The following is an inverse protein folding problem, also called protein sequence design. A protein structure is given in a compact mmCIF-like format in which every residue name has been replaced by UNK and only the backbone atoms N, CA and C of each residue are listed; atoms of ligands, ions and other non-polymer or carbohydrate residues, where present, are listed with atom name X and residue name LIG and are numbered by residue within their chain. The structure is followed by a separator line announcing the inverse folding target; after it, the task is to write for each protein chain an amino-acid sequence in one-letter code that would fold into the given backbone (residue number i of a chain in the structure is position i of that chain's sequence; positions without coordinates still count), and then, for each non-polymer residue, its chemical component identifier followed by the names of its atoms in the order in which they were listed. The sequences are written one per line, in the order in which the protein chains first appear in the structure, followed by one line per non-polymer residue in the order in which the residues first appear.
data_IF_985256281220
#
_entry.id   IF_985256281220
#
_cell.length_a   1.000
_cell.length_b   1.000
_cell.length_c   1.000
_cell.angle_alpha   90.00
_cell.angle_beta   90.00
_cell.angle_gamma   90.00
#
_symmetry.space_group_name_H-M   'P 1'
#
loop_
_entity.id
_entity.type
_entity.pdbx_description
1 polymer ?
#
# COMPACT_ATOMS: atom_id res chain seq x y z
N UNK A 1 16.05 -22.85 10.36
CA UNK A 1 14.92 -23.22 11.09
C UNK A 1 13.61 -24.36 10.99
N UNK A 2 14.09 -25.14 11.70
CA UNK A 2 13.49 -26.49 11.76
C UNK A 2 11.22 -26.82 12.11
N UNK A 3 11.48 -27.30 10.84
CA UNK A 3 9.82 -27.44 11.07
C UNK A 3 9.79 -28.76 11.87
N UNK A 4 8.82 -28.39 12.86
CA UNK A 4 8.70 -29.32 13.83
C UNK A 4 7.39 -29.55 13.63
N UNK A 5 7.13 -30.88 13.03
CA UNK A 5 6.19 -31.93 13.08
C UNK A 5 5.55 -32.27 14.68
N UNK A 6 4.65 -31.94 15.41
CA UNK A 6 4.74 -32.07 16.67
C UNK A 6 3.24 -33.61 16.42
N UNK A 7 4.05 -34.14 16.90
CA UNK A 7 2.88 -36.01 16.92
C UNK A 7 2.33 -35.87 18.21
N UNK A 8 0.70 -35.33 18.32
CA UNK A 8 0.15 -35.74 19.66
C UNK A 8 -0.65 -36.61 19.79
N UNK A 9 -0.56 -37.36 20.23
CA UNK A 9 -1.29 -39.07 19.99
C UNK A 9 -2.51 -39.47 21.12
N UNK A 10 -2.43 -38.34 21.75
CA UNK A 10 -2.88 -38.29 23.05
C UNK A 10 -4.19 -37.32 22.69
N UNK A 11 -4.51 -36.37 21.69
CA UNK A 11 -5.27 -35.17 21.61
C UNK A 11 -5.39 -35.35 19.86
N UNK A 12 -6.85 -34.97 19.76
CA UNK A 12 -7.41 -34.93 18.49
C UNK A 12 -7.40 -33.82 18.11
N UNK A 13 -7.23 -32.78 16.91
CA UNK A 13 -7.14 -31.38 16.77
C UNK A 13 -8.49 -31.73 15.80
N UNK A 14 -9.80 -30.72 16.00
CA UNK A 14 -10.66 -30.63 15.37
C UNK A 14 -10.59 -29.13 14.60
N UNK A 15 -11.89 -28.46 13.98
CA UNK A 15 -11.55 -27.51 13.23
C UNK A 15 -11.59 -26.31 13.82
N UNK A 16 -12.64 -26.47 15.13
CA UNK A 16 -13.25 -25.79 15.86
C UNK A 16 -12.70 -26.12 17.40
N UNK A 17 -11.71 -26.90 17.26
CA UNK A 17 -10.72 -27.20 18.94
C UNK A 17 -10.47 -28.40 19.04
N UNK A 18 -9.74 -28.68 20.45
CA UNK A 18 -8.84 -30.02 20.62
C UNK A 18 -9.56 -30.62 21.46
N UNK A 19 -9.63 -32.26 21.35
CA UNK A 19 -10.07 -33.20 22.14
C UNK A 19 -9.25 -34.27 22.60
N UNK A 20 -9.29 -34.56 23.93
CA UNK A 20 -8.07 -35.39 24.69
C UNK A 20 -8.99 -36.82 24.31
N UNK A 21 -8.26 -37.98 23.68
CA UNK A 21 -8.74 -39.14 23.12
C UNK A 21 -7.68 -40.40 24.07
N UNK A 22 -7.09 -39.76 24.55
CA UNK A 22 -5.64 -40.50 25.83
C UNK A 22 -5.98 -40.15 26.89
N UNK A 23 -4.64 -40.60 27.70
CA UNK A 23 -4.11 -40.22 29.00
C UNK A 23 -3.28 -38.72 28.45
N UNK A 24 -3.90 -37.52 28.74
CA UNK A 24 -2.84 -36.32 28.45
C UNK A 24 -1.92 -36.30 30.15
N UNK A 25 -0.67 -36.44 29.98
CA UNK A 25 0.76 -35.90 30.97
C UNK A 25 0.50 -34.99 30.85
N UNK A 26 1.34 -34.62 32.09
CA UNK A 26 1.62 -32.80 32.45
C UNK A 26 2.69 -31.95 31.05
N UNK A 27 3.94 -33.24 30.50
CA UNK A 27 4.15 -32.37 29.58
C UNK A 27 3.74 -32.69 28.50
N UNK A 28 3.31 -33.93 28.01
CA UNK A 28 1.97 -33.25 26.69
C UNK A 28 0.96 -32.16 26.80
N UNK A 29 0.46 -31.98 27.86
CA UNK A 29 -0.18 -30.71 28.33
C UNK A 29 0.54 -29.56 27.69
N UNK A 30 1.68 -29.36 28.42
CA UNK A 30 2.86 -28.22 28.64
C UNK A 30 3.38 -27.68 26.89
N UNK A 31 3.39 -29.49 26.15
CA UNK A 31 3.95 -29.52 24.71
C UNK A 31 2.50 -28.44 23.83
N UNK A 32 1.42 -28.81 23.81
CA UNK A 32 0.27 -28.17 23.49
C UNK A 32 0.28 -27.14 23.48
N UNK A 33 -0.01 -26.26 24.95
CA UNK A 33 0.22 -25.17 25.16
C UNK A 33 1.18 -24.38 24.19
N UNK A 34 2.39 -24.78 24.25
CA UNK A 34 3.77 -24.28 23.34
C UNK A 34 2.87 -24.15 22.36
N UNK A 35 2.66 -25.41 21.53
CA UNK A 35 1.88 -25.38 20.25
C UNK A 35 1.24 -24.87 20.10
N UNK A 36 -0.01 -24.11 20.43
CA UNK A 36 -0.90 -23.63 20.46
C UNK A 36 -0.71 -21.84 20.30
N UNK A 37 -0.04 -21.42 21.10
CA UNK A 37 0.66 -20.03 21.46
C UNK A 37 1.74 -19.73 20.00
N UNK A 38 2.20 -20.98 19.77
CA UNK A 38 3.19 -20.84 18.67
C UNK A 38 2.30 -20.55 17.04
N UNK A 39 1.41 -21.79 17.15
CA UNK A 39 0.77 -21.93 16.05
C UNK A 39 -0.50 -20.13 16.32
N UNK A 40 -1.44 -19.56 16.63
CA UNK A 40 -1.74 -18.28 17.20
C UNK A 40 -0.98 -17.48 16.69
N UNK A 41 0.31 -17.06 17.20
CA UNK A 41 1.50 -15.75 17.02
C UNK A 41 1.80 -15.91 15.15
N UNK A 42 1.94 -17.35 15.07
CA UNK A 42 2.39 -17.55 13.97
C UNK A 42 1.54 -17.75 12.57
N UNK A 43 0.07 -17.05 12.98
CA UNK A 43 -0.94 -17.85 12.02
C UNK A 43 -0.85 -16.70 10.73
N UNK A 44 -0.91 -15.33 10.98
CA UNK A 44 -1.42 -14.42 10.40
C UNK A 44 0.36 -14.30 9.91
N UNK A 45 1.35 -14.28 10.20
CA UNK A 45 2.78 -14.43 9.37
C UNK A 45 2.55 -15.59 8.03
N UNK A 46 2.09 -16.39 8.58
CA UNK A 46 1.68 -17.94 7.10
C UNK A 46 0.52 -17.08 6.50
N UNK A 47 -0.26 -16.67 6.72
CA UNK A 47 -1.17 -16.13 5.71
C UNK A 47 -0.91 -14.87 4.73
N UNK A 48 0.49 -14.16 5.10
CA UNK A 48 1.06 -12.80 4.79
C UNK A 48 2.05 -13.16 3.82
N UNK A 49 2.56 -14.85 3.98
CA UNK A 49 3.91 -15.37 3.44
C UNK A 49 3.16 -16.32 2.18
N UNK A 50 2.07 -16.77 2.22
CA UNK A 50 0.96 -17.27 1.50
C UNK A 50 1.13 -16.35 0.29
N UNK A 51 0.27 -15.15 0.79
CA UNK A 51 -0.58 -14.54 0.00
C UNK A 51 1.26 -13.46 -0.90
N UNK A 52 1.82 -13.33 -0.52
CA UNK A 52 3.24 -12.72 -1.07
C UNK A 52 4.10 -14.04 -1.90
N UNK A 53 4.13 -15.31 -1.92
CA UNK A 53 4.57 -16.29 -2.18
C UNK A 53 4.37 -16.40 -3.67
N UNK A 54 2.95 -16.01 -4.21
CA UNK A 54 2.52 -16.47 -5.77
C UNK A 54 1.79 -15.44 -6.47
N UNK A 55 0.82 -14.56 -5.19
CA UNK A 55 -0.16 -13.50 -5.42
C UNK A 55 -0.25 -12.92 -7.09
N UNK A 56 1.27 -12.67 -7.42
CA UNK A 56 1.40 -11.96 -8.66
C UNK A 56 1.43 -12.44 -10.06
N UNK A 57 1.59 -14.22 -10.00
CA UNK A 57 1.28 -15.02 -10.62
C UNK A 57 -0.15 -15.45 -11.02
N UNK A 58 -1.18 -15.25 -10.08
CA UNK A 58 -2.88 -15.76 -10.04
C UNK A 58 -3.33 -14.22 -10.36
N UNK A 59 -4.41 -15.09 -11.83
CA UNK A 59 -5.18 -14.14 -12.92
C UNK A 59 -5.78 -13.51 -11.49
N UNK A 60 -6.97 -12.41 -12.23
CA UNK A 60 -7.53 -11.72 -11.35
C UNK A 60 -9.07 -12.65 -11.18
N UNK A 61 -9.43 -12.77 -12.07
CA UNK A 61 -10.80 -13.85 -12.15
C UNK A 61 -10.74 -14.73 -11.55
N UNK A 62 -9.57 -15.59 -10.87
CA UNK A 62 -8.89 -17.10 -9.80
C UNK A 62 -9.01 -16.53 -8.55
N UNK A 63 -8.49 -15.23 -8.74
CA UNK A 63 -8.20 -14.56 -7.01
C UNK A 63 -9.82 -14.13 -6.80
N UNK A 64 -11.00 -13.75 -7.53
CA UNK A 64 -11.99 -13.37 -7.17
C UNK A 64 -12.62 -14.14 -6.63
N UNK A 65 -12.83 -15.80 -7.35
CA UNK A 65 -13.37 -17.50 -6.78
C UNK A 65 -12.51 -17.52 -6.12
N UNK A 66 -11.40 -17.24 -5.83
CA UNK A 66 -10.88 -18.02 -4.28
C UNK A 66 -11.64 -17.14 -3.40
N UNK A 67 -11.23 -15.71 -3.31
CA UNK A 67 -11.91 -14.87 -2.23
C UNK A 67 -13.17 -14.80 -1.72
N UNK A 68 -14.11 -15.34 -2.72
CA UNK A 68 -15.56 -15.71 -2.12
C UNK A 68 -15.81 -17.70 -1.37
N UNK A 69 -14.69 -18.24 -2.04
CA UNK A 69 -14.74 -19.38 -1.09
C UNK A 69 -14.43 -19.33 0.66
N UNK A 70 -13.09 -18.15 0.31
CA UNK A 70 -12.20 -18.09 1.70
C UNK A 70 -12.78 -17.55 2.54
N UNK A 71 -12.88 -17.31 3.79
CA UNK A 71 -13.39 -16.39 4.87
C UNK A 71 -12.55 -15.03 5.16
N UNK A 72 -11.88 -14.99 4.26
CA UNK A 72 -10.78 -13.74 4.53
C UNK A 72 -10.94 -12.79 3.55
N UNK A 73 -11.31 -11.23 3.91
CA UNK A 73 -10.84 -10.27 2.86
C UNK A 73 -10.02 -9.88 2.38
N UNK A 74 -9.60 -9.37 0.99
CA UNK A 74 -8.74 -9.15 0.31
C UNK A 74 -7.71 -7.96 0.43
N UNK A 75 -8.58 -7.56 1.94
CA UNK A 75 -7.81 -5.92 2.29
C UNK A 75 -6.99 -6.42 3.44
N UNK A 76 -7.72 -7.32 4.14
CA UNK A 76 -7.16 -8.65 5.30
C UNK A 76 -5.56 -9.20 4.36
N UNK A 77 -5.59 -9.96 3.24
CA UNK A 77 -4.38 -10.70 2.95
C UNK A 77 -3.52 -9.36 2.53
N UNK A 78 -4.31 -8.42 1.69
CA UNK A 78 -2.68 -7.05 1.47
C UNK A 78 -1.82 -6.65 2.60
N UNK A 79 -3.06 -6.46 3.49
CA UNK A 79 -2.09 -6.01 4.91
C UNK A 79 -1.17 -6.95 5.24
N UNK A 80 -1.57 -8.24 5.55
CA UNK A 80 -0.94 -8.69 6.24
C UNK A 80 0.87 -9.06 5.18
N UNK A 81 0.40 -9.59 3.50
CA UNK A 81 1.49 -9.57 2.99
C UNK A 81 2.21 -8.54 2.83
N UNK A 82 2.02 -6.95 2.92
CA UNK A 82 2.41 -5.82 3.06
C UNK A 82 3.37 -5.95 3.90
N UNK A 83 3.42 -6.20 5.75
CA UNK A 83 4.21 -6.55 6.31
C UNK A 83 5.05 -7.61 6.31
N UNK A 84 4.74 -8.80 5.75
CA UNK A 84 5.61 -9.91 5.22
C UNK A 84 6.46 -9.41 4.44
N UNK A 85 6.01 -8.84 3.08
CA UNK A 85 6.99 -8.37 2.79
C UNK A 85 8.32 -7.26 3.38
N UNK A 86 7.77 -6.57 4.03
CA UNK A 86 8.42 -5.53 5.20
C UNK A 86 9.39 -6.08 6.02
N UNK A 87 9.00 -7.32 6.37
CA UNK A 87 10.25 -8.31 7.01
C UNK A 87 10.10 -9.75 6.36
N UNK A 88 11.00 -9.84 5.75
CA UNK A 88 11.39 -11.20 5.05
C UNK A 88 11.53 -11.91 6.73
N UNK A 89 11.66 -13.76 6.31
CA UNK A 89 11.60 -14.47 7.59
C UNK A 89 12.93 -14.45 8.50
N UNK A 90 13.87 -14.17 8.04
CA UNK A 90 14.95 -13.75 8.72
C UNK A 90 15.30 -12.38 9.35
N UNK A 91 14.21 -11.52 8.79
CA UNK A 91 14.10 -10.38 9.59
C UNK A 91 12.87 -10.48 10.92
N UNK A 92 12.37 -11.38 10.82
CA UNK A 92 11.24 -11.20 12.12
C UNK A 92 12.08 -11.72 13.26
N UNK A 93 11.46 -10.91 14.60
CA UNK A 93 12.17 -10.89 15.71
C UNK A 93 11.27 -12.06 16.54
N UNK A 94 11.65 -13.36 16.84
CA UNK A 94 10.85 -13.87 17.21
C UNK A 94 10.55 -13.57 18.90
N UNK A 95 9.34 -14.08 19.42
CA UNK A 95 8.84 -13.44 20.55
C UNK A 95 7.66 -12.74 20.21
N UNK A 96 7.90 -11.46 19.10
CA UNK A 96 6.86 -10.38 18.70
C UNK A 96 5.85 -10.81 17.84
N UNK A 97 4.44 -10.20 17.82
CA UNK A 97 3.67 -10.48 16.75
C UNK A 97 3.86 -9.63 15.85
N UNK A 98 2.95 -9.95 14.53
CA UNK A 98 3.24 -9.35 13.33
C UNK A 98 2.29 -8.04 14.01
N UNK A 99 1.71 -7.84 14.97
CA UNK A 99 1.05 -6.02 15.30
C UNK A 99 2.18 -5.56 15.65
N UNK A 100 2.91 -6.33 16.21
CA UNK A 100 4.38 -5.06 17.18
C UNK A 100 5.33 -4.76 15.68
N UNK A 101 5.53 -5.86 14.57
CA UNK A 101 5.99 -5.27 13.25
C UNK A 101 5.32 -4.52 12.53
N UNK A 102 3.76 -4.67 12.49
CA UNK A 102 2.91 -3.53 11.84
C UNK A 102 3.39 -1.99 12.27
N UNK A 103 3.57 -2.07 13.87
CA UNK A 103 3.44 -0.68 14.20
C UNK A 103 5.03 -0.04 13.76
N UNK A 104 5.83 -0.73 13.74
CA UNK A 104 7.30 -0.74 13.33
C UNK A 104 7.41 -1.01 11.95
N UNK A 105 6.59 -1.05 11.11
CA UNK A 105 6.41 -0.67 9.89
C UNK A 105 6.62 0.95 9.15
N UNK A 106 5.64 1.70 10.12
CA UNK A 106 6.04 3.20 10.23
C UNK A 106 6.50 4.19 10.36
N UNK A 107 7.98 3.27 10.81
CA UNK A 107 9.65 4.19 10.83
C UNK A 107 10.03 3.90 9.38
N UNK A 108 10.95 4.09 9.21
CA UNK A 108 11.86 4.29 8.02
C UNK A 108 12.58 3.26 8.59
N UNK A 109 12.94 2.14 7.29
CA UNK A 109 13.45 0.73 7.47
C UNK A 109 15.02 0.90 8.45
N UNK A 110 15.54 1.74 8.55
CA UNK A 110 16.97 1.91 9.01
C UNK A 110 16.78 1.93 11.06
N UNK A 111 15.40 2.21 11.81
CA UNK A 111 15.02 2.20 12.72
C UNK A 111 14.38 1.30 13.20
N UNK A 112 13.65 0.49 12.11
CA UNK A 112 12.56 -0.73 12.63
C UNK A 112 12.99 -1.46 13.42
N UNK A 113 14.30 -2.54 12.91
CA UNK A 113 14.80 -3.59 13.96
C UNK A 113 15.69 -2.76 15.07
N UNK A 114 15.99 -2.02 15.39
CA UNK A 114 16.56 -0.98 16.79
C UNK A 114 15.26 -1.26 17.63
N UNK A 115 13.96 -0.36 17.27
CA UNK A 115 13.11 -0.16 18.29
C UNK A 115 12.01 -1.58 18.36
N UNK A 116 12.10 -3.06 17.22
CA UNK A 116 11.39 -3.83 17.58
C UNK A 116 12.60 -4.77 18.75
N UNK A 117 13.71 -4.66 18.33
CA UNK A 117 14.62 -5.23 19.24
C UNK A 117 14.51 -4.97 21.10
N UNK A 118 14.25 -3.31 21.04
CA UNK A 118 14.08 -2.77 22.38
C UNK A 118 12.53 -3.06 22.49
N UNK A 119 11.64 -3.44 22.19
CA UNK A 119 10.23 -3.62 22.91
C UNK A 119 10.22 -5.15 22.98
N UNK A 120 10.73 -6.05 22.54
CA UNK A 120 11.47 -7.35 23.05
C UNK A 120 12.25 -7.74 24.58
N UNK A 121 13.43 -6.83 24.31
CA UNK A 121 13.95 -6.84 25.57
C UNK A 121 13.26 -6.20 26.85
N UNK A 122 12.40 -5.07 26.68
CA UNK A 122 11.83 -4.28 27.67
C UNK A 122 10.43 -5.14 27.58
N UNK A 123 10.03 -6.05 27.35
CA UNK A 123 8.93 -6.69 27.06
C UNK A 123 7.49 -5.67 26.46
N UNK A 124 8.03 -4.70 25.77
CA UNK A 124 6.67 -3.60 25.81
C UNK A 124 5.37 -4.56 25.10
N UNK A 125 4.24 -3.65 25.23
CA UNK A 125 2.86 -4.00 24.91
C UNK A 125 2.87 -3.22 23.82
N UNK A 126 2.14 -3.91 22.19
CA UNK A 126 1.75 -3.20 21.22
C UNK A 126 1.40 -1.71 21.67
N UNK A 127 0.94 -1.44 23.07
CA UNK A 127 0.46 0.19 23.06
C UNK A 127 1.43 0.67 23.36
N UNK A 128 2.49 -0.17 24.41
CA UNK A 128 3.61 0.81 24.67
C UNK A 128 4.52 0.83 23.59
N UNK A 129 4.73 -0.04 22.37
CA UNK A 129 5.22 0.31 21.44
C UNK A 129 4.73 1.50 20.04
N UNK A 130 3.22 1.68 20.41
CA UNK A 130 3.00 3.07 19.25
C UNK A 130 3.39 4.24 20.07
N UNK A 131 3.66 4.01 21.21
CA UNK A 131 3.75 5.32 22.03
C UNK A 131 5.39 5.50 21.99
N UNK A 132 5.96 4.72 21.51
CA UNK A 132 7.46 4.83 21.49
C UNK A 132 7.66 5.07 20.30
N UNK A 133 7.18 4.37 19.20
CA UNK A 133 7.01 4.46 18.00
C UNK A 133 6.73 6.41 17.06
N UNK A 134 5.90 6.41 18.04
CA UNK A 134 5.22 8.15 18.20
C UNK A 134 6.18 8.95 18.30
N UNK A 135 7.02 9.02 19.32
CA UNK A 135 7.79 10.08 19.88
C UNK A 135 8.89 10.01 19.00
N UNK A 136 9.49 8.84 18.54
CA UNK A 136 10.57 8.51 17.69
C UNK A 136 10.55 9.34 16.34
N UNK A 137 9.09 9.65 16.01
CA UNK A 137 8.60 10.42 14.62
C UNK A 137 8.31 11.63 15.40
N UNK A 138 8.54 11.76 16.00
CA UNK A 138 8.24 13.45 16.39
C UNK A 138 9.90 13.74 16.40
N UNK A 139 10.85 13.09 16.97
CA UNK A 139 12.33 13.14 16.84
C UNK A 139 12.60 13.41 15.79
N UNK A 140 12.43 12.11 14.77
CA UNK A 140 13.22 12.25 13.36
C UNK A 140 12.59 13.64 12.80
N UNK A 141 11.20 13.94 13.03
CA UNK A 141 10.68 15.09 12.13
C UNK A 141 11.45 16.66 12.76
N UNK A 142 11.66 16.57 13.99
CA UNK A 142 12.87 17.91 14.45
C UNK A 142 14.44 17.64 13.84
N UNK A 143 14.89 16.42 13.99
CA UNK A 143 16.00 16.25 13.38
C UNK A 143 16.39 16.51 12.03
N UNK A 144 15.09 16.32 11.04
CA UNK A 144 15.40 16.90 9.53
C UNK A 144 14.64 18.42 9.44
N UNK A 145 14.54 18.83 10.93
CA UNK A 145 14.46 20.45 10.54
C UNK A 145 14.95 21.08 11.15
N UNK A 146 16.15 20.66 11.66
CA UNK A 146 17.83 21.38 12.53
C UNK A 146 18.93 20.72 11.12
N UNK A 147 18.19 19.88 10.51
CA UNK A 147 19.51 19.50 9.48
C UNK A 147 18.85 20.43 8.12
N UNK A 148 18.37 21.58 7.57
CA UNK A 148 17.97 21.93 6.93
C UNK A 148 19.10 23.18 6.09
N UNK A 149 19.70 22.65 5.37
CA UNK A 149 20.86 23.80 5.22
C UNK A 149 20.34 25.23 5.08
N UNK A 150 20.71 26.15 6.36
CA UNK A 150 20.68 27.57 5.24
C UNK A 150 20.86 27.94 4.22
N UNK A 151 19.76 28.89 3.66
CA UNK A 151 19.45 29.23 2.32
C UNK A 151 20.08 30.38 3.11
N UNK A 152 21.52 30.59 2.66
CA UNK A 152 22.48 31.90 2.88
C UNK A 152 21.30 32.75 1.78
N UNK A 153 20.76 33.78 2.10
CA UNK A 153 19.85 34.95 1.56
C UNK A 153 20.75 35.13 0.03
N UNK A 154 20.41 35.22 -0.83
CA UNK A 154 21.62 35.66 -1.90
C UNK A 154 21.84 37.00 -1.58
N UNK A 155 22.82 37.00 -1.30
CA UNK A 155 23.47 38.73 -1.73
C UNK A 155 23.33 38.90 -2.66
N UNK A 156 22.77 40.11 -3.38
CA UNK A 156 22.36 40.66 -3.92
C UNK A 156 24.15 41.00 -5.31
N UNK A 157 23.97 40.44 -5.74
CA UNK A 157 24.75 40.64 -6.69
C UNK A 157 25.01 41.61 -7.04
N UNK A 158 26.35 42.79 -6.95
CA UNK A 158 26.39 44.23 -7.33
C UNK A 158 25.74 43.74 -8.12
N UNK A 159 24.87 44.80 -9.44
CA UNK A 159 24.43 44.67 -10.55
C UNK A 159 25.46 45.34 -11.32
N UNK A 160 25.74 44.59 -12.70
CA UNK A 160 26.98 44.44 -12.84
C UNK A 160 26.71 45.78 -13.74
N UNK A 161 27.81 46.85 -13.81
CA UNK A 161 27.84 48.08 -14.60
C UNK A 161 26.84 48.22 -16.13
N UNK A 162 26.63 49.00 -16.09
CA UNK A 162 25.54 49.07 -17.41
C UNK A 162 26.36 49.53 -18.25
N UNK A 163 25.96 47.80 -19.03
CA UNK A 163 26.54 47.62 -20.46
C UNK A 163 26.23 48.68 -21.48
N UNK A 164 27.39 49.07 -22.13
CA UNK A 164 27.47 50.71 -23.15
C UNK A 164 26.22 50.49 -24.01
N UNK A 165 25.61 50.92 -24.33
CA UNK A 165 24.65 50.59 -25.38
C UNK A 165 25.18 50.46 -26.50
N UNK A 166 25.13 49.23 -27.63
CA UNK A 166 25.51 49.76 -28.79
C UNK A 166 24.72 50.30 -29.51
N UNK A 167 25.35 51.10 -30.74
CA UNK A 167 24.86 52.14 -31.72
C UNK A 167 23.06 51.17 -31.93
N UNK A 168 22.48 52.06 -32.75
CA UNK A 168 21.86 51.41 -33.44
C UNK A 168 21.41 51.19 -34.95
N UNK A 169 21.73 49.79 -34.57
CA UNK A 169 21.40 48.94 -36.36
C UNK A 169 20.47 49.84 -36.94
N UNK A 170 20.40 49.40 -38.12
CA UNK A 170 19.01 49.90 -39.09
C UNK A 170 18.07 48.97 -39.06
N UNK A 171 16.63 49.33 -38.41
CA UNK A 171 15.91 48.77 -38.50
C UNK A 171 15.65 47.82 -39.72
N UNK A 172 15.73 46.86 -40.10
CA UNK A 172 15.10 46.33 -41.54
C UNK A 172 13.82 46.04 -41.06
N UNK A 173 12.13 47.08 -41.60
CA UNK A 173 10.97 46.19 -41.37
C UNK A 173 10.62 44.60 -41.35
N UNK A 174 10.60 43.69 -40.61
CA UNK A 174 10.01 42.34 -40.66
C UNK A 174 8.43 42.60 -41.06
N UNK A 175 8.84 41.79 -42.66
CA UNK A 175 7.35 41.17 -42.99
C UNK A 175 6.69 40.85 -42.06
N UNK A 176 5.48 41.35 -42.16
CA UNK A 176 4.19 40.43 -41.26
C UNK A 176 3.85 39.10 -41.59
N UNK A 177 3.67 38.37 -40.15
CA UNK A 177 3.55 36.83 -41.03
C UNK A 177 2.16 36.91 -41.09
N UNK A 178 1.80 36.39 -42.40
CA UNK A 178 0.28 36.15 -42.19
C UNK A 178 0.42 34.85 -41.22
N UNK A 179 -1.29 35.38 -40.41
CA UNK A 179 -1.95 34.34 -39.69
C UNK A 179 -2.08 33.04 -40.07
N UNK A 180 -0.97 32.66 -39.46
CA UNK A 180 -1.53 30.58 -39.93
C UNK A 180 -2.47 30.32 -38.96
N UNK A 181 -3.92 30.40 -39.14
CA UNK A 181 -4.95 29.74 -38.85
C UNK A 181 -4.45 28.28 -38.54
N UNK A 182 -3.88 27.88 -37.29
CA UNK A 182 -3.95 26.83 -36.71
C UNK A 182 -5.25 26.10 -36.72
N UNK A 183 -5.33 25.11 -37.22
CA UNK A 183 -6.74 24.24 -37.44
C UNK A 183 -7.23 23.88 -35.56
N UNK A 184 -8.22 24.68 -35.64
CA UNK A 184 -8.41 24.29 -34.07
C UNK A 184 -8.92 22.91 -33.64
N UNK A 185 -8.06 22.29 -32.43
CA UNK A 185 -7.84 21.24 -32.35
C UNK A 185 -9.15 20.67 -31.94
N UNK A 186 -9.25 19.13 -32.38
CA UNK A 186 -10.45 18.34 -32.93
C UNK A 186 -10.52 18.19 -31.23
N UNK A 187 -11.69 18.08 -30.74
CA UNK A 187 -12.41 18.24 -29.23
C UNK A 187 -11.76 16.40 -28.62
N UNK A 188 -10.54 16.55 -28.12
CA UNK A 188 -10.13 15.33 -27.88
C UNK A 188 -11.29 14.40 -27.45
N UNK A 189 -11.01 13.59 -27.43
CA UNK A 189 -12.59 12.47 -27.33
C UNK A 189 -12.58 12.41 -25.72
N UNK A 190 -13.98 12.00 -25.03
CA UNK A 190 -14.08 12.42 -24.02
C UNK A 190 -12.92 11.33 -23.23
N UNK A 191 -12.12 11.63 -22.03
CA UNK A 191 -11.47 10.62 -21.66
C UNK A 191 -11.94 8.98 -20.64
N UNK A 192 -12.66 9.38 -20.85
CA UNK A 192 -13.80 8.36 -20.08
C UNK A 192 -14.43 7.33 -20.98
N UNK A 193 -14.24 6.37 -20.91
CA UNK A 193 -15.09 4.84 -21.82
C UNK A 193 -16.20 4.41 -20.79
N UNK A 194 -17.39 4.09 -21.81
CA UNK A 194 -18.43 3.41 -20.90
C UNK A 194 -18.49 2.06 -21.83
N UNK A 195 -18.44 1.06 -21.72
CA UNK A 195 -18.91 -0.35 -22.30
C UNK A 195 -19.38 -1.46 -21.48
N UNK A 196 -20.33 -1.67 -22.52
CA UNK A 196 -21.06 -2.94 -21.67
C UNK A 196 -20.17 -4.25 -21.43
N UNK A 197 -20.53 -4.90 -20.23
CA UNK A 197 -19.70 -6.35 -19.61
C UNK A 197 -20.51 -7.66 -19.74
N UNK A 198 -20.06 -8.70 -19.31
CA UNK A 198 -20.47 -10.16 -18.98
C UNK A 198 -21.91 -9.78 -17.83
N UNK A 199 -21.37 -8.52 -16.99
CA UNK A 199 -22.31 -8.61 -15.83
C UNK A 199 -22.80 -7.46 -15.54
N UNK A 200 -22.47 -6.14 -16.36
CA UNK A 200 -23.08 -4.90 -16.20
C UNK A 200 -22.73 -4.27 -16.92
N UNK A 201 -21.83 -2.52 -16.45
CA UNK A 201 -21.09 -1.38 -17.04
C UNK A 201 -19.63 -1.43 -16.99
N UNK A 202 -18.70 -1.51 -17.41
CA UNK A 202 -17.49 -1.10 -17.12
C UNK A 202 -17.30 0.01 -17.23
N UNK A 203 -16.76 0.92 -16.40
CA UNK A 203 -16.27 2.86 -16.75
C UNK A 203 -14.89 2.79 -16.80
N UNK A 204 -13.82 3.25 -17.60
CA UNK A 204 -11.96 3.13 -17.68
C UNK A 204 -12.27 4.84 -18.20
N UNK A 205 -10.65 5.29 -17.78
CA UNK A 205 -10.03 6.41 -18.19
C UNK A 205 -9.14 5.78 -19.57
N UNK A 206 -8.91 6.78 -20.89
CA UNK A 206 -8.00 6.00 -21.76
C UNK A 206 -6.36 6.29 -21.42
N UNK A 207 -6.02 7.26 -21.10
CA UNK A 207 -4.74 7.42 -20.10
C UNK A 207 -4.58 7.03 -19.43
N UNK A 208 -5.31 6.17 -18.93
CA UNK A 208 -4.82 5.50 -17.10
C UNK A 208 -5.46 4.26 -17.06
N UNK A 209 -5.04 3.14 -18.01
CA UNK A 209 -5.67 2.02 -17.89
C UNK A 209 -5.76 0.94 -16.40
N UNK A 210 -5.35 1.91 -15.31
CA UNK A 210 -5.97 1.16 -14.43
C UNK A 210 -7.03 1.92 -13.39
N UNK A 211 -7.14 2.92 -13.88
CA UNK A 211 -8.60 3.74 -13.80
C UNK A 211 -9.53 3.54 -14.16
N UNK A 212 -9.94 2.32 -14.11
CA UNK A 212 -11.68 1.37 -14.18
C UNK A 212 -12.51 0.93 -12.88
N UNK A 213 -13.52 1.19 -13.20
CA UNK A 213 -14.53 0.50 -11.88
C UNK A 213 -15.97 0.01 -13.01
N UNK A 214 -16.34 -0.88 -12.28
CA UNK A 214 -17.69 -1.62 -12.36
C UNK A 214 -18.95 -1.10 -12.39
N UNK A 215 -20.14 -1.25 -12.47
CA UNK A 215 -21.30 -1.07 -12.17
C UNK A 215 -21.90 -2.34 -11.75
N UNK A 216 -22.15 -3.13 -10.72
CA UNK A 216 -22.89 -4.12 -10.62
C UNK A 216 -23.86 -4.42 -9.80
N UNK A 217 -24.97 -4.96 -9.93
CA UNK A 217 -26.29 -4.71 -8.94
C UNK A 217 -26.52 -3.06 -8.30
N UNK A 218 -26.76 -2.37 -8.93
CA UNK A 218 -26.88 -0.78 -8.63
C UNK A 218 -25.48 -0.33 -7.86
N UNK A 219 -24.55 -0.93 -7.78
CA UNK A 219 -23.36 -0.20 -7.13
C UNK A 219 -22.16 0.18 -7.75
N UNK A 220 -21.40 0.63 -7.41
CA UNK A 220 -19.73 0.68 -8.13
C UNK A 220 -18.92 -0.48 -7.33
N UNK A 221 -18.36 -1.54 -8.04
CA UNK A 221 -17.30 -2.36 -7.42
C UNK A 221 -16.00 -1.75 -8.04
N UNK A 222 -15.25 -1.03 -7.04
CA UNK A 222 -13.75 -0.71 -7.08
C UNK A 222 -12.99 -1.60 -6.76
N UNK A 223 -11.74 -2.16 -8.12
CA UNK A 223 -11.04 -3.31 -8.04
C UNK A 223 -9.44 -2.34 -7.42
N UNK A 224 -9.66 -1.72 -6.00
CA UNK A 224 -8.80 -1.26 -5.10
C UNK A 224 -7.37 -0.87 -6.07
N UNK A 225 -7.15 0.23 -6.64
CA UNK A 225 -5.98 0.64 -7.52
C UNK A 225 -5.52 1.66 -6.79
N UNK A 226 -5.88 2.67 -6.06
CA UNK A 226 -5.26 3.58 -5.11
C UNK A 226 -3.80 3.51 -5.00
N UNK A 227 -3.35 2.14 -4.31
CA UNK A 227 -2.28 2.41 -3.84
C UNK A 227 -1.51 2.04 -4.83
N UNK A 228 -1.17 2.07 -6.19
CA UNK A 228 -0.44 1.72 -7.23
C UNK A 228 -0.17 3.26 -8.40
N UNK A 229 -1.36 3.98 -8.06
CA UNK A 229 -1.57 5.39 -8.57
C UNK A 229 -0.90 6.15 -8.40
N UNK A 230 -0.13 7.01 -9.34
CA UNK A 230 0.51 8.24 -9.10
C UNK A 230 -0.64 9.37 -9.14
N UNK A 231 -0.08 10.45 -8.48
CA UNK A 231 -1.24 11.63 -8.43
C UNK A 231 -2.31 11.75 -9.81
N UNK A 232 -1.72 11.49 -10.67
CA UNK A 232 -1.96 11.54 -12.12
C UNK A 232 -3.22 10.61 -11.85
N UNK A 233 -2.80 9.10 -12.12
CA UNK A 233 -4.03 8.30 -12.25
C UNK A 233 -4.99 8.54 -10.96
N UNK A 234 -5.21 8.93 -9.58
CA UNK A 234 -5.75 9.55 -8.75
C UNK A 234 -7.21 10.24 -9.30
N UNK A 235 -6.37 11.42 -10.06
CA UNK A 235 -7.33 12.45 -10.60
C UNK A 235 -8.31 11.51 -11.41
N UNK A 236 -7.81 10.86 -12.29
CA UNK A 236 -8.36 9.72 -13.51
C UNK A 236 -9.49 8.72 -12.60
N UNK A 237 -9.28 8.32 -11.91
CA UNK A 237 -10.17 7.66 -11.21
C UNK A 237 -11.04 8.54 -10.41
N UNK A 238 -10.97 9.66 -9.98
CA UNK A 238 -12.02 10.78 -9.50
C UNK A 238 -12.90 10.62 -10.31
N UNK A 239 -12.22 11.08 -11.75
CA UNK A 239 -13.27 11.21 -13.15
C UNK A 239 -14.29 9.91 -13.22
N UNK A 240 -13.59 8.77 -13.24
CA UNK A 240 -14.15 7.29 -13.54
C UNK A 240 -15.39 7.08 -12.48
N UNK A 241 -15.01 7.78 -10.60
CA UNK A 241 -16.12 7.59 -10.17
C UNK A 241 -17.16 8.63 -10.15
N UNK A 242 -17.10 9.72 -10.56
CA UNK A 242 -18.00 10.57 -10.83
C UNK A 242 -19.28 9.81 -11.99
N UNK A 243 -18.28 9.72 -12.96
CA UNK A 243 -19.43 9.42 -14.12
C UNK A 243 -20.28 7.83 -13.51
N UNK A 244 -19.55 6.95 -13.13
CA UNK A 244 -20.45 6.18 -12.30
C UNK A 244 -21.78 6.29 -11.76
N UNK A 245 -21.50 7.67 -11.10
CA UNK A 245 -22.25 8.21 -9.94
C UNK A 245 -23.60 8.77 -10.32
N UNK A 246 -23.11 9.67 -11.63
CA UNK A 246 -24.38 10.26 -12.61
C UNK A 246 -24.70 9.14 -13.45
N UNK A 247 -24.73 7.79 -13.40
CA UNK A 247 -24.73 6.89 -13.95
C UNK A 247 -25.89 6.23 -12.88
N UNK A 248 -25.80 5.67 -12.00
CA UNK A 248 -26.38 5.42 -11.10
C UNK A 248 -27.53 6.44 -10.56
N UNK A 249 -27.32 7.51 -10.33
CA UNK A 249 -28.16 8.63 -10.06
C UNK A 249 -29.38 9.12 -10.85
N UNK A 250 -29.22 8.26 -12.19
CA UNK A 250 -29.58 8.78 -13.63
C UNK A 250 -29.39 10.07 -14.31
N UNK A 251 -28.42 10.99 -13.97
CA UNK A 251 -27.89 12.13 -14.18
C UNK A 251 -27.61 12.01 -15.84
N UNK A 252 -27.81 12.53 -16.56
CA UNK A 252 -27.32 12.39 -17.89
C UNK A 252 -26.49 13.92 -18.16
#
# INVERSE_FOLDING_TARGET
MTAVQVQMPSVEVLEMGLRVVGTLSASEWEQIGHWLAREHQGHQWRIGDWWNANRDNIPDNHLITLLEQLELDIKTLRNLGSICAAYPIEDRIPGLSLTHHRIAVSLPPAERRAVLMAAKENGWSTRELERRVRERKKELAKELAEDEPLVLPLTSRPNPDPVPTPAPEPVIPRPAPRPVRLPEPEPEPDPIWVEPDATGLRIGHTAYPLAQVAIRDNRIVIWDPHWRMDAGGARAMAQVLAVAADILEGVR
#
